data_IF_540223417271
#
_entry.id   IF_540223417271
#
_cell.length_a   1.000
_cell.length_b   1.000
_cell.length_c   1.000
_cell.angle_alpha   90.00
_cell.angle_beta   90.00
_cell.angle_gamma   90.00
#
_symmetry.space_group_name_H-M   'P 1'
#
loop_
_entity.id
_entity.type
_entity.pdbx_description
1 polymer ?
#
# COMPACT_ATOMS: atom_id res chain seq x y z
N UNK A 1 4.69 -8.46 7.36
CA UNK A 1 5.80 -7.10 8.04
C UNK A 1 6.04 -6.51 7.48
N UNK A 2 5.31 -5.67 6.62
CA UNK A 2 6.25 -4.33 6.33
C UNK A 2 6.16 -3.32 6.66
N UNK A 3 6.29 -2.62 8.14
CA UNK A 3 5.42 -1.21 8.73
C UNK A 3 5.99 -0.33 7.67
N UNK A 4 4.98 0.85 7.23
CA UNK A 4 5.15 1.81 6.60
C UNK A 4 4.99 2.83 7.83
N UNK A 5 6.64 3.35 8.37
CA UNK A 5 6.41 4.12 9.88
C UNK A 5 5.92 5.59 8.94
N UNK A 6 5.07 6.26 9.67
CA UNK A 6 4.71 7.59 9.52
C UNK A 6 5.55 8.48 9.53
N UNK A 7 6.41 9.76 8.17
CA UNK A 7 6.96 10.34 9.17
C UNK A 7 6.25 11.61 8.93
N UNK A 8 5.98 11.77 10.52
CA UNK A 8 5.29 13.37 11.24
C UNK A 8 6.49 13.86 11.74
N UNK A 9 6.54 15.22 11.95
CA UNK A 9 7.96 16.02 12.36
C UNK A 9 9.03 16.37 11.69
N UNK A 10 9.02 17.47 10.28
CA UNK A 10 9.85 18.44 10.26
C UNK A 10 9.47 19.76 10.95
N UNK A 11 9.66 19.35 12.46
CA UNK A 11 10.21 20.50 12.83
C UNK A 11 11.56 20.75 14.02
N UNK A 12 12.26 22.29 13.87
CA UNK A 12 13.27 22.18 14.03
C UNK A 12 14.69 21.75 13.25
N UNK A 13 14.94 22.72 12.92
CA UNK A 13 16.34 23.09 12.87
C UNK A 13 16.25 24.67 12.75
N UNK A 14 16.01 25.84 14.10
CA UNK A 14 16.84 26.57 13.91
C UNK A 14 18.11 27.18 13.34
N UNK A 15 18.46 27.88 12.77
CA UNK A 15 19.39 28.39 12.24
C UNK A 15 19.08 29.92 11.62
N UNK A 16 18.64 30.22 12.82
CA UNK A 16 18.95 32.34 12.67
C UNK A 16 20.11 32.47 13.39
N UNK A 17 21.30 32.10 12.62
CA UNK A 17 22.75 32.98 13.11
C UNK A 17 22.08 33.89 11.66
N UNK A 18 21.48 35.16 12.82
CA UNK A 18 21.68 36.34 12.77
C UNK A 18 22.98 36.77 13.42
N UNK A 19 24.08 36.81 11.83
CA UNK A 19 25.40 37.05 12.81
C UNK A 19 25.55 38.82 13.06
N UNK A 20 24.97 39.16 13.81
CA UNK A 20 25.01 40.56 14.75
C UNK A 20 26.10 41.54 14.58
N UNK A 21 25.66 42.96 13.53
CA UNK A 21 26.64 43.55 13.11
C UNK A 21 26.93 43.85 14.24
N UNK A 22 28.67 43.99 14.60
CA UNK A 22 29.24 44.32 15.67
C UNK A 22 29.61 45.97 15.60
N UNK A 23 29.80 46.81 16.48
CA UNK A 23 29.90 47.94 16.52
C UNK A 23 31.95 48.19 16.10
N UNK A 24 31.29 48.91 14.94
CA UNK A 24 32.85 49.63 14.01
C UNK A 24 33.62 50.02 15.17
N UNK A 25 33.26 50.96 16.22
CA UNK A 25 34.22 51.59 17.14
C UNK A 25 34.65 51.69 18.34
N UNK A 26 34.06 50.10 18.86
CA UNK A 26 34.95 49.37 20.06
C UNK A 26 34.75 48.14 19.89
N UNK A 27 34.22 47.16 18.72
CA UNK A 27 34.07 45.66 18.39
C UNK A 27 34.07 44.82 19.92
N UNK A 28 33.77 45.40 20.62
CA UNK A 28 33.28 44.83 21.81
C UNK A 28 31.67 44.60 21.81
N UNK A 29 30.60 45.20 21.49
CA UNK A 29 29.15 45.48 21.91
C UNK A 29 28.51 45.15 20.09
N UNK A 30 27.53 44.48 20.09
CA UNK A 30 26.43 44.22 19.12
C UNK A 30 26.34 45.89 18.67
N UNK A 31 26.17 45.99 17.73
CA UNK A 31 25.65 47.43 17.01
C UNK A 31 24.21 47.46 16.86
N UNK A 32 23.50 48.12 17.53
CA UNK A 32 22.11 48.48 17.76
C UNK A 32 21.52 49.77 16.68
N UNK A 33 22.83 50.59 16.11
CA UNK A 33 22.43 51.85 15.61
C UNK A 33 23.23 51.98 14.41
N UNK A 34 23.24 52.64 13.37
CA UNK A 34 24.25 52.75 12.26
C UNK A 34 24.01 54.11 11.69
N UNK A 35 24.68 55.19 12.10
CA UNK A 35 25.22 56.28 11.22
C UNK A 35 25.08 56.84 9.87
N UNK A 36 23.40 57.58 9.19
CA UNK A 36 23.50 57.58 7.85
C UNK A 36 24.74 58.49 6.85
N UNK A 37 25.04 59.47 8.14
CA UNK A 37 25.95 60.21 7.73
C UNK A 37 27.84 59.73 7.81
N UNK A 38 27.99 58.42 7.88
CA UNK A 38 29.08 58.11 7.98
C UNK A 38 29.57 56.60 7.87
N UNK A 39 30.29 55.89 7.82
CA UNK A 39 30.22 54.22 7.80
C UNK A 39 30.39 53.92 9.18
N UNK A 40 29.42 53.91 9.92
CA UNK A 40 29.58 53.55 11.78
C UNK A 40 28.65 52.46 11.95
N UNK A 41 28.43 52.09 12.17
CA UNK A 41 27.79 50.75 13.17
C UNK A 41 27.88 50.89 14.97
N UNK A 42 27.22 51.45 15.36
CA UNK A 42 27.21 52.02 16.96
C UNK A 42 26.51 51.02 17.92
N UNK A 43 26.96 50.71 18.89
CA UNK A 43 26.46 50.21 20.12
C UNK A 43 26.09 51.35 20.75
N UNK A 44 25.66 51.01 22.04
CA UNK A 44 24.42 52.21 22.40
C UNK A 44 25.54 53.33 22.98
N UNK A 45 26.69 53.10 23.83
CA UNK A 45 27.77 53.73 24.65
C UNK A 45 28.41 54.47 23.16
N UNK A 46 28.71 54.11 22.42
CA UNK A 46 29.35 54.57 21.33
C UNK A 46 28.68 55.52 20.04
N UNK A 47 27.41 55.24 19.84
CA UNK A 47 26.20 56.61 19.27
C UNK A 47 26.01 57.71 20.64
N UNK A 48 26.15 57.41 21.58
CA UNK A 48 25.98 58.85 22.49
C UNK A 48 27.48 59.71 22.31
N UNK A 49 28.85 58.67 22.36
CA UNK A 49 29.58 59.19 21.88
C UNK A 49 30.30 59.84 20.65
N UNK A 50 29.25 59.50 19.77
CA UNK A 50 29.28 60.23 18.64
C UNK A 50 28.28 61.50 18.18
N UNK A 51 27.39 61.16 19.13
CA UNK A 51 26.42 62.43 18.77
C UNK A 51 27.06 63.61 19.73
N UNK A 52 28.07 63.52 20.68
CA UNK A 52 29.13 64.64 21.32
C UNK A 52 30.04 64.93 20.41
N UNK A 53 31.09 64.09 20.26
CA UNK A 53 32.06 64.50 19.19
C UNK A 53 31.69 65.71 18.36
N UNK A 54 32.90 66.78 18.48
CA UNK A 54 32.83 68.29 17.61
C UNK A 54 32.44 68.02 15.64
N UNK A 55 33.08 66.59 15.60
CA UNK A 55 32.79 65.90 14.09
C UNK A 55 31.90 65.40 13.89
N UNK A 56 31.36 64.67 14.47
CA UNK A 56 30.31 63.71 14.48
C UNK A 56 29.20 64.67 14.75
N UNK A 57 28.89 65.24 15.53
CA UNK A 57 27.17 65.93 16.73
C UNK A 57 26.26 65.98 15.50
N UNK A 58 26.15 66.49 14.06
CA UNK A 58 25.36 66.66 13.53
C UNK A 58 25.04 65.52 12.66
N UNK A 59 25.67 64.42 12.63
CA UNK A 59 25.43 63.00 11.83
C UNK A 59 24.25 62.70 12.24
N UNK A 60 23.37 62.08 11.21
CA UNK A 60 21.67 61.43 11.60
C UNK A 60 22.50 60.17 12.13
N UNK A 61 21.46 59.49 13.15
CA UNK A 61 21.93 57.62 13.90
C UNK A 61 20.48 57.31 13.46
N UNK A 62 20.26 56.32 13.33
CA UNK A 62 18.57 55.35 13.08
C UNK A 62 19.36 54.17 14.00
N UNK A 63 18.26 53.36 14.58
CA UNK A 63 18.31 52.18 15.06
C UNK A 63 17.84 51.07 13.73
N UNK A 64 18.78 49.86 13.90
CA UNK A 64 18.58 48.64 13.26
C UNK A 64 16.53 48.02 13.00
N UNK A 65 16.20 47.92 11.95
CA UNK A 65 15.28 47.61 12.53
C UNK A 65 13.69 48.39 12.22
N UNK A 66 14.14 49.39 11.98
CA UNK A 66 12.34 50.18 12.01
C UNK A 66 11.57 50.31 10.30
N UNK A 67 12.82 49.72 9.37
CA UNK A 67 12.42 49.84 8.19
C UNK A 67 13.74 49.90 7.13
N UNK A 68 13.44 48.46 6.51
CA UNK A 68 14.56 47.72 5.67
C UNK A 68 14.52 48.40 4.44
N UNK A 69 13.76 49.34 3.59
CA UNK A 69 14.10 49.99 2.70
C UNK A 69 14.92 51.33 2.90
N UNK A 70 15.18 51.79 3.75
CA UNK A 70 16.03 52.83 4.44
C UNK A 70 17.36 52.68 4.10
N UNK A 71 17.45 51.49 4.77
CA UNK A 71 19.01 50.35 4.75
C UNK A 71 19.49 50.45 3.17
N UNK A 72 18.59 49.80 2.66
CA UNK A 72 18.95 50.00 1.38
C UNK A 72 20.16 51.29 0.70
N UNK A 73 19.60 52.57 1.11
CA UNK A 73 20.75 53.34 0.52
C UNK A 73 21.82 53.70 1.46
N UNK A 74 21.95 52.99 2.50
CA UNK A 74 23.09 52.91 3.45
C UNK A 74 24.21 52.00 3.08
N UNK A 75 23.84 51.23 2.10
CA UNK A 75 24.97 50.46 2.22
C UNK A 75 26.45 50.47 1.17
N UNK A 76 27.56 49.69 2.01
CA UNK A 76 28.52 49.98 1.32
C UNK A 76 29.14 49.25 0.92
N UNK A 77 30.21 49.89 -0.56
CA UNK A 77 30.94 49.06 -1.63
C UNK A 77 31.53 47.98 -0.83
N UNK A 78 31.63 46.42 -1.45
CA UNK A 78 32.97 45.36 -0.64
C UNK A 78 34.09 45.63 -1.05
N UNK A 79 33.93 46.22 -2.82
CA UNK A 79 35.47 46.80 -3.06
C UNK A 79 35.91 47.96 -2.72
N UNK A 80 34.69 48.99 -2.39
CA UNK A 80 35.32 50.06 -2.33
C UNK A 80 34.62 50.43 -0.85
N UNK A 81 35.85 50.24 -0.13
CA UNK A 81 34.53 50.17 1.55
C UNK A 81 34.01 51.84 2.04
N UNK A 82 34.73 52.90 1.60
CA UNK A 82 34.27 53.74 2.07
C UNK A 82 33.46 54.64 1.34
N UNK A 83 33.47 53.61 -0.09
CA UNK A 83 31.84 53.97 -0.84
C UNK A 83 30.37 53.63 -0.50
N UNK A 84 29.51 54.26 -0.93
CA UNK A 84 28.23 54.03 -0.82
C UNK A 84 27.82 53.07 -2.29
N UNK A 85 26.76 51.98 -2.20
CA UNK A 85 25.59 51.88 -2.91
C UNK A 85 25.22 52.77 -3.34
N UNK A 86 24.95 52.92 -4.48
CA UNK A 86 23.88 54.14 -4.84
C UNK A 86 23.55 53.85 -6.28
N UNK A 87 23.84 53.15 -6.89
CA UNK A 87 23.22 52.43 -8.40
C UNK A 87 23.23 50.69 -8.21
N UNK A 88 22.30 49.95 -9.21
CA UNK A 88 22.25 48.63 -9.70
C UNK A 88 21.96 48.92 -10.93
N UNK A 89 23.70 47.96 -11.58
CA UNK A 89 24.24 47.83 -12.86
C UNK A 89 22.98 46.98 -13.04
N UNK A 90 22.33 46.82 -14.50
CA UNK A 90 21.20 45.69 -14.74
C UNK A 90 22.05 44.73 -15.61
N UNK A 91 22.80 45.19 -16.85
CA UNK A 91 23.66 43.49 -17.22
C UNK A 91 24.15 42.89 -16.46
N UNK A 92 24.57 43.27 -15.19
CA UNK A 92 25.76 42.80 -14.38
C UNK A 92 24.49 41.99 -13.25
N UNK A 93 23.82 42.53 -12.94
CA UNK A 93 22.21 42.10 -11.84
C UNK A 93 23.30 42.17 -10.35
N UNK A 94 23.97 43.50 -10.25
CA UNK A 94 24.80 43.95 -9.17
C UNK A 94 24.14 45.09 -8.66
N UNK A 95 24.49 45.40 -7.22
CA UNK A 95 24.74 46.69 -7.07
C UNK A 95 26.17 46.82 -6.92
N UNK A 96 26.49 48.57 -7.50
CA UNK A 96 27.31 49.38 -7.34
C UNK A 96 27.39 50.57 -7.08
N UNK A 97 28.92 50.82 -6.52
CA UNK A 97 29.49 52.37 -6.10
C UNK A 97 29.55 53.17 -7.50
N UNK A 98 29.51 54.61 -7.50
CA UNK A 98 30.45 55.08 -8.45
C UNK A 98 31.76 55.13 -9.55
N UNK A 99 32.63 54.41 -8.42
CA UNK A 99 34.25 54.09 -8.50
C UNK A 99 33.61 52.82 -9.54
N UNK A 100 32.91 51.59 -8.36
CA UNK A 100 32.75 50.33 -9.90
C UNK A 100 32.02 50.79 -11.44
N UNK A 101 31.14 51.50 -11.13
CA UNK A 101 30.84 52.39 -12.58
C UNK A 101 31.84 52.89 -13.36
N UNK A 102 33.27 53.83 -13.23
CA UNK A 102 33.99 53.73 -14.06
C UNK A 102 34.72 52.85 -14.24
N UNK A 103 35.28 52.19 -13.04
CA UNK A 103 36.39 51.24 -13.80
C UNK A 103 36.22 49.78 -13.92
N UNK A 104 34.60 49.26 -13.97
CA UNK A 104 34.32 48.22 -14.38
C UNK A 104 32.79 47.87 -15.10
N UNK A 105 32.20 48.98 -14.70
CA UNK A 105 30.88 49.03 -15.23
C UNK A 105 30.12 50.51 -16.28
N UNK A 106 31.53 50.68 -17.40
CA UNK A 106 31.71 51.98 -17.77
C UNK A 106 30.61 51.71 -19.25
N UNK A 107 29.44 52.22 -19.42
CA UNK A 107 28.87 51.72 -20.68
C UNK A 107 27.64 51.19 -20.28
N UNK A 108 27.58 50.54 -19.08
CA UNK A 108 26.62 49.82 -18.28
C UNK A 108 25.09 50.76 -17.98
N UNK A 109 23.92 50.36 -18.46
CA UNK A 109 22.70 51.07 -18.15
C UNK A 109 22.56 50.57 -16.71
N UNK A 110 22.52 52.14 -15.76
CA UNK A 110 22.46 51.58 -14.46
C UNK A 110 20.72 52.55 -13.92
N UNK A 111 20.34 51.93 -12.72
CA UNK A 111 19.23 52.58 -12.25
C UNK A 111 19.54 52.81 -10.82
N UNK A 112 18.72 53.82 -9.93
CA UNK A 112 19.15 54.02 -8.82
C UNK A 112 18.85 52.71 -7.51
N UNK A 113 19.78 52.51 -6.49
CA UNK A 113 19.73 50.97 -5.84
C UNK A 113 18.17 50.83 -4.85
N UNK A 114 17.54 51.89 -4.83
CA UNK A 114 16.07 51.95 -4.11
C UNK A 114 15.18 51.59 -5.38
N UNK A 115 15.23 51.92 -6.41
CA UNK A 115 13.98 51.85 -7.47
C UNK A 115 14.51 50.13 -7.88
N UNK A 116 15.77 49.73 -7.53
CA UNK A 116 15.72 48.24 -7.99
C UNK A 116 15.53 47.19 -6.89
N UNK A 117 15.82 47.77 -5.72
CA UNK A 117 15.31 47.00 -4.32
C UNK A 117 13.58 46.88 -4.74
N UNK A 118 12.62 48.05 -5.07
CA UNK A 118 11.54 47.57 -4.61
C UNK A 118 10.82 46.50 -5.87
N UNK A 119 11.42 47.22 -7.26
CA UNK A 119 11.36 46.18 -8.44
C UNK A 119 11.14 45.03 -8.16
N UNK A 120 13.03 44.25 -7.70
CA UNK A 120 13.17 42.94 -7.44
C UNK A 120 12.51 42.46 -5.69
N UNK A 121 11.64 43.13 -5.18
CA UNK A 121 10.88 42.68 -3.96
C UNK A 121 10.01 42.75 -4.12
N UNK A 122 9.44 43.80 -5.34
CA UNK A 122 7.75 43.40 -5.99
C UNK A 122 7.71 41.87 -7.10
N UNK A 123 9.04 41.77 -8.02
CA UNK A 123 9.12 40.57 -8.00
C UNK A 123 9.19 39.08 -7.53
N UNK A 124 9.77 39.28 -6.62
CA UNK A 124 10.02 38.18 -5.66
C UNK A 124 8.70 37.92 -5.02
N UNK A 125 8.24 39.16 -4.48
CA UNK A 125 6.46 38.69 -3.70
C UNK A 125 5.48 38.24 -4.67
N UNK A 126 5.75 38.80 -5.99
CA UNK A 126 4.68 38.02 -7.05
C UNK A 126 5.23 36.42 -7.00
N UNK A 127 6.09 36.37 -7.00
CA UNK A 127 6.47 34.74 -7.60
C UNK A 127 5.98 33.92 -6.08
N UNK A 128 6.76 34.84 -5.15
CA UNK A 128 6.44 33.74 -3.65
C UNK A 128 4.75 33.69 -3.72
N UNK A 129 3.45 34.63 -3.96
CA UNK A 129 2.57 34.68 -4.40
C UNK A 129 1.77 33.63 -5.18
N UNK A 130 2.74 33.31 -6.76
CA UNK A 130 2.10 32.48 -7.41
C UNK A 130 2.34 31.16 -6.15
N UNK A 131 3.96 30.61 -5.72
CA UNK A 131 3.96 29.64 -5.05
C UNK A 131 2.83 29.35 -3.78
N UNK A 132 2.16 30.39 -3.33
CA UNK A 132 1.66 29.95 -2.11
C UNK A 132 0.16 30.23 -1.99
N UNK A 133 -0.47 30.54 -3.61
CA UNK A 133 -1.69 30.60 -4.15
C UNK A 133 -2.24 29.54 -4.84
N UNK A 134 -1.30 29.14 -5.98
CA UNK A 134 -1.69 28.40 -7.01
C UNK A 134 -0.81 27.47 -6.74
N UNK A 135 0.49 27.10 -7.03
CA UNK A 135 1.43 26.06 -7.15
C UNK A 135 1.29 24.68 -5.73
N UNK A 136 1.62 25.62 -5.03
CA UNK A 136 1.44 24.41 -3.19
C UNK A 136 -0.13 24.19 -3.39
N UNK A 137 -0.89 24.87 -2.91
CA UNK A 137 -2.37 24.07 -3.16
C UNK A 137 -2.45 22.66 -4.29
N UNK A 138 -2.61 23.03 -5.74
CA UNK A 138 -2.27 22.56 -6.59
C UNK A 138 -1.56 21.13 -6.64
N UNK A 139 -0.48 21.53 -6.46
CA UNK A 139 0.38 19.87 -6.26
C UNK A 139 0.19 18.95 -5.18
N UNK A 140 -0.28 19.69 -3.83
CA UNK A 140 -1.16 19.34 -2.48
C UNK A 140 -2.54 18.52 -3.04
N UNK A 141 -3.46 19.08 -3.44
CA UNK A 141 -4.48 18.19 -4.14
C UNK A 141 -4.16 17.46 -4.90
N UNK A 142 -3.51 17.53 -6.13
CA UNK A 142 -2.80 16.24 -6.95
C UNK A 142 -2.22 15.14 -6.13
N UNK A 143 -1.66 15.48 -5.33
CA UNK A 143 -1.22 14.56 -4.23
C UNK A 143 -2.46 13.64 -3.65
N UNK A 144 -3.51 14.50 -3.19
CA UNK A 144 -4.28 13.61 -1.88
C UNK A 144 -5.28 13.00 -3.38
N UNK A 145 -5.52 13.53 -4.98
CA UNK A 145 -5.61 12.63 -6.01
C UNK A 145 -5.01 11.41 -5.80
N UNK A 146 -4.06 11.48 -5.94
CA UNK A 146 -2.63 9.99 -5.96
C UNK A 146 -3.36 8.93 -4.70
N UNK A 147 -3.03 9.42 -3.47
CA UNK A 147 -3.77 8.91 -2.27
C UNK A 147 -5.15 7.87 -2.37
N UNK A 148 -6.15 8.84 -3.30
CA UNK A 148 -7.33 8.25 -3.24
C UNK A 148 -7.54 7.21 -4.65
N UNK A 149 -6.79 7.75 -5.50
CA UNK A 149 -6.08 6.32 -6.35
C UNK A 149 -5.78 4.83 -5.49
N UNK A 150 -4.37 4.90 -4.96
CA UNK A 150 -4.01 4.44 -3.78
C UNK A 150 -4.86 3.45 -3.07
N UNK A 151 -6.05 4.57 -2.36
CA UNK A 151 -6.54 3.50 -1.48
C UNK A 151 -7.97 2.69 -2.34
N UNK A 152 -8.29 3.29 -3.62
CA UNK A 152 -9.29 2.23 -4.39
C UNK A 152 -8.72 1.32 -5.40
N UNK A 153 -7.73 1.31 -5.98
CA UNK A 153 -6.86 -0.26 -6.11
C UNK A 153 -7.10 -0.72 -5.26
N UNK A 154 -6.29 -0.42 -3.88
CA UNK A 154 -6.30 -1.31 -3.04
C UNK A 154 -7.62 -2.14 -2.66
N UNK A 155 -8.64 -1.21 -2.61
CA UNK A 155 -10.40 -1.61 -2.22
C UNK A 155 -10.56 -2.81 -3.62
N UNK A 156 -10.19 -2.64 -4.88
CA UNK A 156 -10.59 -3.45 -6.00
C UNK A 156 -10.08 -4.60 -5.76
N UNK A 157 -8.51 -4.49 -5.89
CA UNK A 157 -7.42 -5.57 -5.42
C UNK A 157 -8.36 -6.98 -4.31
N UNK A 158 -8.57 -6.06 -3.68
CA UNK A 158 -8.93 -7.05 -1.99
C UNK A 158 -10.10 -7.73 -2.16
N UNK A 159 -11.29 -7.17 -3.14
CA UNK A 159 -12.67 -7.51 -3.41
C UNK A 159 -12.24 -8.78 -4.70
N UNK A 160 -11.56 -8.36 -5.50
CA UNK A 160 -11.46 -9.50 -6.13
C UNK A 160 -10.50 -11.04 -5.99
N UNK A 161 -9.73 -10.82 -4.95
CA UNK A 161 -9.10 -11.67 -4.00
C UNK A 161 -9.87 -12.73 -3.00
N UNK A 162 -10.68 -12.13 -2.64
CA UNK A 162 -12.03 -12.31 -2.04
C UNK A 162 -12.90 -13.41 -2.92
N UNK A 163 -13.38 -12.62 -3.80
CA UNK A 163 -13.89 -13.79 -4.78
C UNK A 163 -13.04 -14.83 -5.61
N UNK A 164 -12.17 -14.86 -5.60
CA UNK A 164 -11.16 -15.75 -6.34
C UNK A 164 -10.58 -16.60 -5.25
N UNK A 165 -10.87 -16.11 -3.77
CA UNK A 165 -11.38 -17.30 -2.90
C UNK A 165 -12.35 -17.47 -2.66
N UNK A 166 -13.10 -17.56 -2.70
CA UNK A 166 -14.96 -18.07 -2.42
C UNK A 166 -15.07 -18.89 -3.12
N UNK A 167 -14.56 -18.65 -4.55
CA UNK A 167 -14.46 -19.86 -6.21
C UNK A 167 -13.89 -20.75 -5.55
N UNK A 168 -12.61 -20.20 -5.28
CA UNK A 168 -11.88 -22.09 -5.21
C UNK A 168 -12.52 -22.90 -3.82
N UNK A 169 -12.83 -21.99 -3.23
CA UNK A 169 -13.60 -22.66 -1.84
C UNK A 169 -15.04 -23.87 -2.49
N UNK A 170 -15.90 -23.06 -2.86
CA UNK A 170 -16.79 -23.47 -3.73
C UNK A 170 -16.14 -24.96 -4.20
N UNK A 171 -15.37 -24.85 -4.96
CA UNK A 171 -14.78 -25.97 -6.38
C UNK A 171 -14.85 -26.77 -5.24
N UNK A 172 -13.46 -27.12 -3.91
CA UNK A 172 -13.16 -28.06 -2.72
C UNK A 172 -14.56 -28.18 -2.58
N UNK A 173 -14.91 -27.70 -2.18
CA UNK A 173 -16.49 -28.11 -1.51
C UNK A 173 -17.17 -29.13 -2.67
N UNK A 174 -17.39 -28.68 -3.72
CA UNK A 174 -18.01 -30.01 -4.60
C UNK A 174 -17.10 -31.03 -5.06
N UNK A 175 -15.84 -30.83 -5.26
CA UNK A 175 -14.73 -31.99 -4.68
C UNK A 175 -15.03 -32.73 -3.61
N UNK A 176 -15.34 -32.12 -2.56
CA UNK A 176 -15.10 -33.08 -1.59
C UNK A 176 -16.63 -33.61 -1.34
N UNK A 177 -17.70 -33.35 -1.83
CA UNK A 177 -18.78 -33.69 -1.70
C UNK A 177 -19.46 -35.16 -2.81
N UNK A 178 -18.56 -34.89 -4.07
CA UNK A 178 -18.51 -35.55 -4.89
C UNK A 178 -17.92 -37.10 -4.35
N UNK A 179 -16.92 -36.79 -3.59
CA UNK A 179 -15.78 -37.91 -3.26
C UNK A 179 -16.21 -38.78 -1.94
N UNK A 180 -17.36 -37.96 -0.75
CA UNK A 180 -18.24 -38.52 -0.14
C UNK A 180 -19.12 -39.27 -0.52
N UNK A 181 -19.83 -39.03 -1.85
CA UNK A 181 -21.10 -39.70 -2.50
C UNK A 181 -20.40 -41.15 -3.07
N UNK A 182 -19.14 -40.97 -3.74
CA UNK A 182 -18.48 -41.71 -4.03
C UNK A 182 -17.81 -43.25 -2.96
N UNK A 183 -17.60 -42.62 -2.23
CA UNK A 183 -17.57 -43.42 -1.15
C UNK A 183 -18.48 -44.27 -0.41
N UNK A 184 -19.86 -43.34 -0.32
CA UNK A 184 -21.26 -43.77 -0.04
C UNK A 184 -21.98 -44.97 -0.96
N UNK A 185 -21.87 -44.72 -2.36
CA UNK A 185 -21.98 -45.95 -3.47
C UNK A 185 -21.12 -47.08 -3.41
N UNK A 186 -19.91 -46.98 -2.74
CA UNK A 186 -19.72 -48.04 -2.54
C UNK A 186 -19.90 -48.61 -1.44
N UNK A 187 -20.32 -48.10 -0.63
CA UNK A 187 -21.06 -48.39 1.29
C UNK A 187 -22.17 -49.18 0.52
N UNK A 188 -23.02 -48.89 -0.38
CA UNK A 188 -24.06 -49.13 -1.10
C UNK A 188 -24.04 -50.43 -1.65
N UNK A 189 -23.19 -50.57 -2.23
CA UNK A 189 -22.90 -51.70 -3.11
C UNK A 189 -22.20 -52.71 -2.29
N UNK A 190 -21.45 -52.83 -1.44
CA UNK A 190 -20.69 -53.38 -0.07
C UNK A 190 -21.72 -54.53 0.80
N UNK A 191 -23.32 -53.23 1.02
CA UNK A 191 -24.32 -53.83 1.57
C UNK A 191 -24.77 -54.54 0.64
N UNK A 192 -25.39 -54.20 -0.54
CA UNK A 192 -25.80 -55.22 -1.24
C UNK A 192 -25.58 -56.59 -1.46
N UNK A 193 -24.05 -56.82 -1.53
CA UNK A 193 -23.64 -57.89 -1.59
C UNK A 193 -23.51 -58.81 -0.40
N UNK A 194 -23.49 -58.00 0.87
CA UNK A 194 -23.64 -58.53 2.10
C UNK A 194 -25.15 -59.19 2.50
N UNK A 195 -26.20 -58.51 1.98
CA UNK A 195 -27.35 -59.16 1.97
C UNK A 195 -27.80 -60.54 1.10
N UNK A 196 -27.26 -59.99 -0.02
CA UNK A 196 -27.14 -61.75 -0.67
C UNK A 196 -26.59 -62.65 -0.30
N UNK A 197 -25.12 -62.54 0.28
CA UNK A 197 -24.53 -63.57 1.23
C UNK A 197 -25.41 -64.12 2.24
N UNK A 198 -26.24 -62.80 2.94
CA UNK A 198 -26.56 -63.15 3.99
C UNK A 198 -27.86 -64.50 3.77
N UNK A 199 -28.60 -63.82 3.09
CA UNK A 199 -29.56 -64.61 2.23
C UNK A 199 -30.01 -65.92 2.20
N UNK A 200 -28.36 -66.14 1.31
CA UNK A 200 -28.15 -67.50 0.71
C UNK A 200 -27.78 -68.23 2.27
N UNK A 201 -26.68 -67.43 3.13
CA UNK A 201 -26.40 -68.16 4.11
C UNK A 201 -27.38 -68.58 5.06
N UNK A 202 -28.53 -68.25 4.81
CA UNK A 202 -29.84 -68.63 5.72
C UNK A 202 -30.16 -69.50 5.24
N UNK A 203 -30.39 -69.83 3.74
CA UNK A 203 -31.35 -70.71 3.27
C UNK A 203 -30.54 -71.62 3.22
N UNK A 204 -29.32 -72.37 3.27
CA UNK A 204 -28.09 -72.99 3.41
C UNK A 204 -27.70 -73.88 4.87
N UNK A 205 -28.24 -72.28 5.98
CA UNK A 205 -28.36 -73.05 7.29
C UNK A 205 -29.76 -73.50 7.59
N UNK A 206 -31.33 -73.38 6.93
CA UNK A 206 -32.13 -73.57 6.89
C UNK A 206 -32.01 -75.26 6.47
N UNK A 207 -32.06 -75.49 5.08
CA UNK A 207 -31.25 -76.68 4.60
C UNK A 207 -30.64 -78.07 5.55
N UNK A 208 -29.45 -77.55 5.75
CA UNK A 208 -28.39 -78.24 6.66
C UNK A 208 -29.30 -78.24 7.88
N UNK A 209 -29.84 -77.62 9.35
CA UNK A 209 -30.71 -78.49 9.80
C UNK A 209 -31.32 -79.13 9.93
N UNK A 210 -32.41 -79.01 8.55
CA UNK A 210 -33.76 -79.77 8.52
C UNK A 210 -32.84 -81.32 7.97
N UNK A 211 -31.50 -81.56 7.12
CA UNK A 211 -30.93 -82.62 6.83
C UNK A 211 -30.62 -83.28 8.28
N UNK A 212 -29.61 -82.34 9.19
CA UNK A 212 -29.74 -83.04 10.76
C UNK A 212 -30.43 -83.53 11.44
N UNK A 213 -31.92 -82.75 10.84
CA UNK A 213 -33.42 -83.49 11.93
C UNK A 213 -33.40 -84.84 11.32
N UNK A 214 -33.28 -84.69 10.07
CA UNK A 214 -33.74 -86.57 9.08
C UNK A 214 -32.89 -87.10 9.15
N UNK A 215 -31.59 -86.71 9.64
CA UNK A 215 -30.04 -87.60 9.95
C UNK A 215 -30.58 -88.20 11.18
N UNK A 216 -30.47 -87.65 11.87
CA UNK A 216 -30.86 -87.86 13.90
C UNK A 216 -31.77 -89.00 13.60
N UNK A 217 -33.32 -88.30 13.16
CA UNK A 217 -34.45 -89.30 13.06
C UNK A 217 -34.00 -90.64 12.50
N UNK A 218 -33.70 -91.02 11.20
CA UNK A 218 -33.10 -91.96 10.97
C UNK A 218 -31.98 -93.00 11.65
N UNK A 219 -30.79 -92.64 12.09
CA UNK A 219 -29.94 -92.81 13.41
C UNK A 219 -30.52 -93.37 14.02
N UNK A 220 -32.00 -93.01 14.67
CA UNK A 220 -32.22 -93.72 15.93
C UNK A 220 -33.73 -94.44 15.85
N UNK A 221 -33.81 -94.97 14.29
CA UNK A 221 -34.69 -95.70 13.59
C UNK A 221 -33.68 -97.23 13.53
N UNK A 222 -32.62 -96.69 13.14
CA UNK A 222 -32.03 -97.96 12.82
C UNK A 222 -30.96 -98.80 14.02
N UNK A 223 -30.98 -97.48 15.20
CA UNK A 223 -30.18 -97.86 16.68
C UNK A 223 -30.88 -98.84 16.90
N UNK A 224 -32.74 -98.56 17.05
CA UNK A 224 -33.75 -99.27 18.00
C UNK A 224 -34.10 -100.22 17.54
N UNK A 225 -34.37 -101.50 18.43
CA UNK A 225 -34.81 -102.72 18.42
C UNK A 225 -35.95 -102.79 17.28
N UNK A 226 -36.14 -103.66 16.46
CA UNK A 226 -36.90 -103.91 15.19
C UNK A 226 -38.42 -104.26 15.96
N UNK A 227 -39.65 -103.21 15.86
CA UNK A 227 -40.66 -103.37 16.00
C UNK A 227 -41.68 -102.85 14.80
N UNK A 228 -42.56 -103.05 14.86
CA UNK A 228 -43.94 -102.96 13.83
C UNK A 228 -43.55 -101.65 13.15
N UNK A 229 -43.39 -100.32 13.76
CA UNK A 229 -42.86 -99.39 12.62
C UNK A 229 -41.61 -99.24 11.85
N UNK A 230 -40.69 -100.23 12.09
CA UNK A 230 -39.54 -100.58 11.44
C UNK A 230 -39.78 -101.13 9.98
N UNK A 231 -40.83 -101.84 9.69
CA UNK A 231 -41.54 -102.24 8.58
C UNK A 231 -42.31 -101.22 7.78
N UNK A 232 -42.57 -100.08 8.52
CA UNK A 232 -43.04 -98.77 7.49
C UNK A 232 -42.53 -98.68 6.40
N UNK A 233 -42.82 -98.82 5.29
CA UNK A 233 -42.08 -98.05 4.21
C UNK A 233 -41.65 -97.00 4.01
N UNK A 234 -40.55 -96.43 4.23
CA UNK A 234 -39.91 -95.42 4.35
C UNK A 234 -40.61 -94.43 3.04
N UNK A 235 -40.50 -93.13 3.42
CA UNK A 235 -41.12 -91.68 2.49
C UNK A 235 -39.73 -92.22 1.49
N UNK A 236 -40.36 -92.49 -0.16
CA UNK A 236 -39.36 -92.19 -1.32
C UNK A 236 -38.77 -91.50 -1.61
N UNK A 237 -39.52 -90.19 -0.84
CA UNK A 237 -38.90 -88.60 -1.36
C UNK A 237 -38.50 -87.69 -0.54
N UNK A 238 -37.57 -88.31 0.69
CA UNK A 238 -37.43 -87.71 1.82
C UNK A 238 -36.61 -87.12 1.33
N UNK A 239 -36.01 -86.80 0.76
CA UNK A 239 -34.51 -85.94 0.07
C UNK A 239 -34.97 -84.98 -1.31
N UNK A 240 -35.86 -85.08 -1.52
CA UNK A 240 -36.42 -84.80 -3.17
C UNK A 240 -35.76 -83.50 -3.20
N UNK A 241 -36.44 -81.98 -1.90
CA UNK A 241 -35.89 -80.90 -1.70
C UNK A 241 -34.44 -80.80 -1.47
N UNK A 242 -33.67 -81.38 -1.57
CA UNK A 242 -32.42 -81.26 -1.26
C UNK A 242 -31.54 -81.76 -2.71
N UNK A 243 -32.30 -82.03 -3.39
CA UNK A 243 -31.93 -82.61 -4.87
C UNK A 243 -31.18 -81.20 -5.95
N UNK A 244 -31.38 -80.03 -5.78
CA UNK A 244 -31.22 -78.87 -5.74
C UNK A 244 -30.85 -78.07 -4.95
N UNK A 245 -29.68 -77.75 -5.26
CA UNK A 245 -28.79 -77.15 -4.42
C UNK A 245 -28.89 -75.34 -4.75
N UNK A 246 -29.03 -74.35 -3.69
CA UNK A 246 -29.06 -72.98 -3.68
C UNK A 246 -27.85 -72.75 -4.70
N UNK A 247 -28.06 -71.44 -5.13
CA UNK A 247 -27.03 -70.87 -6.40
C UNK A 247 -25.57 -70.03 -5.38
N UNK A 248 -24.68 -70.09 -5.41
CA UNK A 248 -23.73 -69.83 -4.78
C UNK A 248 -23.06 -68.28 -5.95
N UNK A 249 -22.52 -67.17 -5.52
CA UNK A 249 -22.00 -66.51 -6.26
C UNK A 249 -20.78 -65.95 -5.47
N UNK A 250 -19.66 -65.25 -6.64
CA UNK A 250 -18.53 -64.37 -5.74
C UNK A 250 -18.66 -62.89 -6.16
N UNK A 251 -18.15 -62.47 -4.72
CA UNK A 251 -18.79 -61.05 -5.12
C UNK A 251 -16.88 -60.37 -4.84
N UNK A 252 -17.20 -59.53 -6.08
CA UNK A 252 -15.98 -58.68 -5.96
C UNK A 252 -16.60 -57.08 -6.56
N UNK A 253 -15.72 -56.32 -5.60
CA UNK A 253 -15.77 -55.18 -5.96
C UNK A 253 -14.33 -54.62 -6.20
N UNK A 254 -14.32 -53.38 -7.36
CA UNK A 254 -13.29 -52.97 -8.49
C UNK A 254 -12.69 -52.00 -7.55
N UNK A 255 -11.61 -51.66 -8.10
CA UNK A 255 -10.80 -50.56 -7.31
C UNK A 255 -10.67 -48.86 -8.04
N UNK A 256 -11.05 -48.05 -7.17
CA UNK A 256 -11.38 -46.75 -8.00
C UNK A 256 -10.44 -46.72 -8.97
N UNK A 257 -10.59 -46.01 -10.21
CA UNK A 257 -10.26 -45.61 -11.06
C UNK A 257 -10.13 -43.89 -11.13
N UNK A 258 -8.78 -43.59 -11.07
CA UNK A 258 -8.59 -42.12 -11.16
C UNK A 258 -8.54 -41.35 -12.26
N UNK A 259 -10.03 -39.70 -12.41
CA UNK A 259 -10.12 -39.29 -13.60
C UNK A 259 -8.84 -38.18 -13.65
N UNK A 260 -8.29 -37.37 -14.65
CA UNK A 260 -7.86 -36.36 -15.47
C UNK A 260 -8.02 -35.49 -14.80
N UNK A 261 -8.12 -35.24 -13.40
CA UNK A 261 -9.23 -33.72 -12.68
C UNK A 261 -8.33 -32.77 -12.52
N UNK A 262 -6.66 -33.33 -12.23
CA UNK A 262 -5.78 -31.90 -12.47
C UNK A 262 -5.80 -31.10 -13.25
N UNK A 263 -5.43 -31.94 -14.79
CA UNK A 263 -5.15 -31.05 -15.85
C UNK A 263 -6.28 -30.14 -16.53
N UNK A 264 -7.27 -31.25 -16.14
CA UNK A 264 -8.83 -29.93 -15.61
C UNK A 264 -9.05 -28.98 -15.58
N UNK A 265 -8.51 -28.89 -14.10
CA UNK A 265 -8.66 -28.10 -13.50
C UNK A 265 -7.76 -26.91 -13.49
N UNK A 266 -6.85 -27.19 -14.26
CA UNK A 266 -5.48 -25.85 -14.47
C UNK A 266 -5.82 -25.29 -15.29
N UNK A 267 -6.46 -25.81 -16.80
CA UNK A 267 -7.01 -25.19 -18.27
C UNK A 267 -8.15 -24.46 -17.63
N UNK A 268 -9.40 -24.85 -16.72
CA UNK A 268 -10.53 -24.01 -16.48
C UNK A 268 -11.17 -23.05 -15.43
N UNK A 269 -9.69 -23.00 -14.52
CA UNK A 269 -9.80 -22.43 -13.16
C UNK A 269 -10.27 -21.09 -13.81
N UNK A 270 -9.90 -20.27 -14.49
CA UNK A 270 -9.57 -18.53 -15.01
C UNK A 270 -8.10 -17.94 -14.75
N UNK A 271 -8.59 -17.29 -15.12
CA UNK A 271 -7.18 -16.29 -14.94
C UNK A 271 -7.55 -14.60 -15.12
N UNK A 272 -6.51 -13.65 -14.73
CA UNK A 272 -6.53 -12.48 -13.83
C UNK A 272 -6.43 -11.88 -15.45
N UNK A 273 -6.95 -10.74 -15.91
CA UNK A 273 -6.47 -9.42 -16.70
C UNK A 273 -5.46 -8.84 -15.92
N UNK A 274 -4.44 -8.15 -16.80
CA UNK A 274 -3.88 -7.22 -17.03
C UNK A 274 -4.54 -6.00 -16.09
N UNK A 275 -3.57 -5.30 -15.24
CA UNK A 275 -3.79 -4.05 -15.45
C UNK A 275 -4.22 -2.69 -15.98
N UNK A 276 -5.26 -2.44 -16.54
CA UNK A 276 -5.62 -1.73 -17.04
C UNK A 276 -4.89 -0.15 -16.74
N UNK A 277 -4.48 0.81 -17.65
CA UNK A 277 -3.95 2.05 -17.02
C UNK A 277 -4.63 2.72 -18.10
N UNK A 278 -5.56 3.73 -17.56
CA UNK A 278 -6.35 4.56 -18.65
C UNK A 278 -6.08 6.48 -17.76
N UNK A 279 -5.70 6.68 -19.24
CA UNK A 279 -4.73 8.40 -19.12
C UNK A 279 -6.39 9.75 -18.79
N UNK A 280 -6.09 10.28 -17.63
CA UNK A 280 -7.16 10.80 -17.09
C UNK A 280 -7.09 12.17 -17.98
N UNK A 281 -8.51 12.72 -19.11
CA UNK A 281 -8.50 13.39 -19.67
C UNK A 281 -7.97 15.37 -18.61
N UNK A 282 -7.30 16.40 -19.24
CA UNK A 282 -6.89 17.37 -18.56
C UNK A 282 -8.27 18.07 -18.65
N UNK A 283 -8.83 18.63 -17.20
CA UNK A 283 -9.61 19.53 -17.08
C UNK A 283 -9.08 20.86 -17.65
N UNK A 284 -9.61 21.36 -18.64
CA UNK A 284 -8.61 22.46 -19.53
C UNK A 284 -9.29 23.99 -19.25
N UNK A 285 -10.55 23.93 -17.57
CA UNK A 285 -10.43 24.89 -16.93
C UNK A 285 -9.70 26.15 -16.17
N UNK A 286 -8.49 25.77 -16.29
CA UNK A 286 -7.41 25.94 -15.44
C UNK A 286 -6.28 26.68 -15.85
N UNK A 287 -5.90 27.19 -17.54
CA UNK A 287 -4.82 27.14 -18.02
C UNK A 287 -4.70 29.29 -17.94
N UNK A 288 -6.03 29.78 -18.02
CA UNK A 288 -5.78 31.45 -18.13
C UNK A 288 -4.82 32.15 -16.54
N UNK A 289 -3.94 31.77 -16.16
CA UNK A 289 -3.80 32.94 -15.03
C UNK A 289 -1.66 32.76 -15.19
N UNK A 290 -1.50 32.41 -16.10
CA UNK A 290 0.22 32.94 -16.41
C UNK A 290 0.30 33.41 -17.74
N UNK A 291 -0.18 34.66 -18.34
CA UNK A 291 0.09 35.81 -18.63
C UNK A 291 0.44 36.88 -18.05
N UNK A 292 2.03 36.40 -17.88
CA UNK A 292 2.90 37.57 -17.12
C UNK A 292 3.97 38.26 -18.01
N UNK A 293 3.52 39.51 -18.98
CA UNK A 293 4.95 39.94 -19.81
C UNK A 293 5.72 40.74 -18.81
#
# INVERSE_FOLDING_TARGET
MVEYQHMDTMTSYQSRAQHFVECDECEDNPANFFCKTCPGNLCEKCKSQHKIRKITKNHEIKEFGTDNEELVDFLYCSDHIRKRIECYCDPCKKPVCTDCIVLFHNGHVVRTISSAYKEIKEEMQTHKDAIDQYFLPKYTWLLGREAKKRSELKKQANKIQKEIRAYTQNIIEMVKSIGEKTVQDLHDQEKNGLRQINETSDELKKKISRLKEIEKNLSGQIKGNPGMQFFTPMNSNLLGEFETFPKTFNYKLHTFQVGRLPSLVAVNYGALADLSIIQEEEDDSESDMFDVD
#
